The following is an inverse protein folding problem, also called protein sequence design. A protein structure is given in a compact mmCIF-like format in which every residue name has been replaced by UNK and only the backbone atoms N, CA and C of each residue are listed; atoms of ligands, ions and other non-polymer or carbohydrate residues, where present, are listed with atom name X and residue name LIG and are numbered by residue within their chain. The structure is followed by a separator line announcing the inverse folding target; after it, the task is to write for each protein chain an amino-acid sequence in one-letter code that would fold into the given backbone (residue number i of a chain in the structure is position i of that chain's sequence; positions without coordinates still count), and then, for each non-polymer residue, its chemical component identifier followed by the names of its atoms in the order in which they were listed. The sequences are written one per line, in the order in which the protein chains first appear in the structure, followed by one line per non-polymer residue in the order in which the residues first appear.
data_IF_992904175372
#
_entry.id   IF_992904175372
#
_cell.length_a   1.000
_cell.length_b   1.000
_cell.length_c   1.000
_cell.angle_alpha   90.00
_cell.angle_beta   90.00
_cell.angle_gamma   90.00
#
_symmetry.space_group_name_H-M   'P 1'
#
loop_
_entity.id
_entity.type
_entity.pdbx_description
1 polymer ?
#
# COMPACT_ATOMS: atom_id res chain seq x y z
N UNK A 1 -4.48 15.13 7.70
CA UNK A 1 -5.97 15.40 7.63
C UNK A 1 -7.09 14.63 7.24
N UNK A 2 -8.27 14.03 7.93
CA UNK A 2 -9.72 14.11 7.62
C UNK A 2 -10.52 14.88 6.42
N UNK A 3 -10.36 15.99 7.35
CA UNK A 3 -10.70 17.37 6.94
C UNK A 3 -10.23 17.98 8.02
N UNK A 4 -10.76 19.70 7.52
CA UNK A 4 -10.27 20.90 8.37
C UNK A 4 -10.14 21.06 9.65
N UNK A 5 -10.88 19.90 10.41
CA UNK A 5 -11.21 20.05 11.55
C UNK A 5 -10.56 18.82 12.66
N UNK A 6 -10.60 18.01 11.75
CA UNK A 6 -10.22 16.63 12.14
C UNK A 6 -8.50 15.48 11.50
N UNK A 7 -8.27 15.37 12.27
CA UNK A 7 -7.07 14.38 12.19
C UNK A 7 -7.18 12.83 12.08
N UNK A 8 -6.46 12.55 10.82
CA UNK A 8 -6.64 10.96 11.26
C UNK A 8 -4.99 10.23 11.80
N UNK A 9 -5.55 9.30 12.24
CA UNK A 9 -4.02 8.62 12.46
C UNK A 9 -3.69 7.29 13.07
N UNK A 10 -2.76 6.76 12.65
CA UNK A 10 -3.00 5.14 13.34
C UNK A 10 -2.13 4.93 13.91
N UNK A 11 -2.89 3.70 15.07
CA UNK A 11 -2.61 4.21 16.66
C UNK A 11 -3.08 2.63 16.92
N UNK A 12 -2.64 1.64 18.30
CA UNK A 12 -2.48 0.86 18.93
C UNK A 12 -3.31 1.58 20.62
N UNK A 13 -4.25 1.04 20.71
CA UNK A 13 -4.67 1.46 21.94
C UNK A 13 -4.80 0.26 22.93
N UNK A 14 -5.17 -1.14 22.25
CA UNK A 14 -5.66 -1.80 22.81
C UNK A 14 -3.58 -2.56 23.42
N UNK A 15 -2.91 -2.34 23.20
CA UNK A 15 -1.69 -2.88 23.77
C UNK A 15 -1.64 -4.47 23.25
N UNK A 16 -1.71 -4.47 22.33
CA UNK A 16 -1.59 -6.23 22.20
C UNK A 16 -0.26 -6.31 22.32
N UNK A 17 0.04 -7.51 23.09
CA UNK A 17 1.39 -8.38 23.58
C UNK A 17 2.25 -8.87 22.31
N UNK A 18 1.34 -9.43 20.93
CA UNK A 18 2.01 -10.04 20.20
C UNK A 18 2.07 -8.99 18.85
N UNK A 19 2.79 -9.31 18.06
CA UNK A 19 3.41 -8.52 16.86
C UNK A 19 1.82 -8.61 15.66
N UNK A 20 0.91 -7.71 15.76
CA UNK A 20 -0.34 -7.43 15.24
C UNK A 20 0.06 -7.62 13.49
N UNK A 21 -0.46 -7.92 12.86
CA UNK A 21 -0.45 -8.11 11.36
C UNK A 21 -1.63 -6.47 10.47
N UNK A 22 -2.43 -5.83 11.87
CA UNK A 22 -3.59 -5.24 12.06
C UNK A 22 -3.21 -3.72 11.52
N UNK A 23 -3.35 -2.95 11.41
CA UNK A 23 -3.22 -1.35 11.48
C UNK A 23 -4.82 -0.20 11.75
N UNK A 24 -5.06 -0.41 12.52
CA UNK A 24 -5.53 0.68 13.23
C UNK A 24 -5.62 2.08 12.79
N UNK A 25 -6.65 2.92 12.14
CA UNK A 25 -6.69 3.93 12.12
C UNK A 25 -7.79 4.95 13.17
N UNK A 26 -7.57 5.81 13.98
CA UNK A 26 -8.41 6.81 14.96
C UNK A 26 -8.73 7.84 14.28
N UNK A 27 -10.15 8.85 14.88
CA UNK A 27 -9.80 10.28 13.88
C UNK A 27 -9.97 11.06 15.32
N UNK A 28 -9.76 12.17 15.53
CA UNK A 28 -9.87 13.15 16.42
C UNK A 28 -10.01 14.48 15.96
N UNK A 29 -10.66 15.32 16.70
CA UNK A 29 -11.35 16.64 16.49
C UNK A 29 -9.97 17.49 17.03
N UNK A 30 -9.69 18.61 16.17
CA UNK A 30 -8.55 19.51 16.37
C UNK A 30 -8.69 20.09 17.64
N UNK A 31 -10.11 20.54 18.09
CA UNK A 31 -10.65 21.05 19.14
C UNK A 31 -10.85 20.78 20.41
N UNK A 32 -10.07 18.72 20.32
CA UNK A 32 -9.73 18.01 21.49
C UNK A 32 -10.75 16.87 21.50
N UNK A 33 -10.99 16.30 22.31
CA UNK A 33 -11.88 15.01 22.69
C UNK A 33 -11.33 13.58 23.01
N UNK A 34 -12.12 12.74 22.80
CA UNK A 34 -11.17 11.28 22.54
C UNK A 34 -11.31 10.90 21.11
N UNK A 35 -10.21 10.21 21.41
CA UNK A 35 -10.34 9.41 19.70
C UNK A 35 -10.91 8.51 19.24
N UNK A 36 -11.84 8.38 18.33
CA UNK A 36 -12.33 7.41 18.02
C UNK A 36 -12.01 6.67 16.85
N UNK A 37 -12.23 4.95 16.49
CA UNK A 37 -11.47 3.85 15.90
C UNK A 37 -12.95 4.72 14.36
N UNK A 38 -11.84 4.75 13.49
CA UNK A 38 -12.46 5.05 11.95
C UNK A 38 -12.73 3.26 11.24
N UNK A 39 -11.84 2.82 11.54
CA UNK A 39 -11.21 1.35 10.53
C UNK A 39 -10.01 0.70 11.25
N UNK A 40 -10.26 -0.63 10.73
CA UNK A 40 -8.76 -1.36 11.29
C UNK A 40 -8.88 -2.84 10.07
N UNK A 41 -7.99 -2.53 9.57
CA UNK A 41 -7.27 -3.13 8.10
C UNK A 41 -6.64 -4.73 8.59
N UNK A 42 -6.50 -5.83 8.36
CA UNK A 42 -5.93 -6.86 8.75
C UNK A 42 -4.61 -7.25 8.33
N UNK A 43 -4.14 -6.20 7.77
CA UNK A 43 -2.87 -6.03 7.28
C UNK A 43 -2.30 -5.14 7.44
N UNK A 44 -0.42 -5.12 7.29
CA UNK A 44 0.05 -3.73 7.76
C UNK A 44 -0.19 -2.74 6.40
N UNK A 45 -0.57 -1.42 7.21
CA UNK A 45 -0.85 -0.50 6.27
C UNK A 45 0.26 1.43 6.23
N UNK A 46 0.63 1.10 4.72
CA UNK A 46 1.92 2.27 5.03
C UNK A 46 1.83 3.59 4.53
N UNK A 47 0.05 4.01 3.98
CA UNK A 47 -0.31 4.87 3.55
C UNK A 47 -2.14 4.99 3.36
N UNK A 48 -2.66 6.01 3.61
CA UNK A 48 -4.05 5.87 3.42
C UNK A 48 -4.20 7.21 3.09
N UNK A 49 -5.31 7.45 2.22
CA UNK A 49 -6.01 8.48 1.78
C UNK A 49 -7.38 8.40 2.30
N UNK A 50 -8.16 9.93 2.79
CA UNK A 50 -9.44 10.00 2.74
C UNK A 50 -10.09 10.41 1.60
N UNK A 51 -11.17 9.75 1.02
CA UNK A 51 -12.33 10.01 -0.21
C UNK A 51 -13.43 11.01 0.53
N UNK A 52 -13.62 11.62 -0.93
CA UNK A 52 -15.22 12.59 -0.15
C UNK A 52 -16.12 11.61 0.01
N UNK A 53 -16.20 10.82 -0.68
CA UNK A 53 -17.47 9.78 0.02
C UNK A 53 -17.71 9.27 0.95
N UNK A 54 -16.16 9.45 2.29
CA UNK A 54 -15.98 8.84 3.40
C UNK A 54 -15.01 7.12 2.99
N UNK A 55 -15.66 7.18 1.91
CA UNK A 55 -14.02 5.64 1.83
C UNK A 55 -12.78 6.25 1.52
N UNK A 56 -12.06 5.47 1.87
CA UNK A 56 -10.67 5.18 1.95
C UNK A 56 -9.66 4.34 1.15
N UNK A 57 -8.94 5.15 0.59
CA UNK A 57 -7.83 4.21 -0.30
C UNK A 57 -6.33 4.34 0.35
N UNK A 58 -6.19 2.74 0.31
CA UNK A 58 -5.03 2.13 1.79
C UNK A 58 -3.95 1.95 0.90
N UNK A 59 -2.68 2.16 0.82
CA UNK A 59 -1.58 1.13 0.67
C UNK A 59 -0.87 0.31 1.26
N UNK A 60 -0.95 -1.00 1.21
CA UNK A 60 -0.59 -1.82 2.41
C UNK A 60 -0.05 -3.29 2.28
N UNK A 61 0.75 -3.72 2.62
CA UNK A 61 1.97 -4.58 2.35
C UNK A 61 0.59 -6.55 2.37
N UNK A 62 1.17 -6.82 1.22
CA UNK A 62 1.10 -7.81 0.43
C UNK A 62 2.17 -8.97 0.44
N UNK A 63 1.91 -9.85 1.07
CA UNK A 63 3.32 -11.20 1.47
C UNK A 63 3.00 -12.68 0.73
N UNK A 64 3.93 -13.14 -0.17
CA UNK A 64 3.43 -13.87 -1.25
C UNK A 64 3.37 -15.37 -0.40
N UNK A 65 2.25 -16.08 -1.24
CA UNK A 65 1.89 -17.38 -0.53
C UNK A 65 0.37 -16.27 0.59
N UNK A 66 0.39 -15.43 1.25
CA UNK A 66 -0.63 -15.12 2.04
C UNK A 66 -1.43 -14.22 1.34
N UNK A 67 -1.48 -13.53 0.11
CA UNK A 67 -1.89 -12.55 -0.58
C UNK A 67 -3.21 -12.19 -0.60
N UNK A 68 -4.19 -13.06 0.58
CA UNK A 68 -5.39 -12.52 1.10
C UNK A 68 -5.53 -12.50 2.49
N UNK A 69 -4.49 -12.35 2.82
CA UNK A 69 -4.99 -11.80 4.49
C UNK A 69 -5.52 -10.35 4.49
N UNK A 70 -5.55 -9.74 3.45
CA UNK A 70 -6.67 -8.18 3.22
C UNK A 70 -8.15 -8.67 3.72
N UNK A 71 -8.00 -10.19 3.53
CA UNK A 71 -9.63 -10.25 3.48
C UNK A 71 -9.83 -10.84 5.51
N UNK A 72 -9.27 -10.61 5.91
CA UNK A 72 -9.02 -11.09 7.64
C UNK A 72 -9.57 -11.99 7.73
N UNK A 73 -9.21 -13.41 7.14
CA UNK A 73 -9.14 -15.05 7.39
C UNK A 73 -8.41 -14.83 8.84
N UNK A 74 -8.78 -15.21 10.36
CA UNK A 74 -7.97 -15.67 11.48
C UNK A 74 -7.04 -16.95 10.96
N UNK A 75 -7.61 -17.49 9.99
CA UNK A 75 -6.00 -18.70 10.00
C UNK A 75 -5.20 -18.62 9.26
N UNK A 76 -5.56 -17.86 8.13
CA UNK A 76 -4.35 -17.48 7.79
C UNK A 76 -3.60 -16.54 8.36
N UNK A 77 -4.12 -15.64 9.14
CA UNK A 77 -3.04 -15.04 9.36
C UNK A 77 -2.32 -15.91 10.70
N UNK A 78 -2.43 -16.37 11.18
CA UNK A 78 -2.34 -17.30 12.33
C UNK A 78 -0.88 -18.53 11.65
N UNK A 79 -1.36 -19.01 10.18
CA UNK A 79 -0.53 -19.49 9.48
C UNK A 79 0.66 -18.80 9.12
N UNK A 80 0.52 -17.25 8.63
CA UNK A 80 1.44 -16.18 8.19
C UNK A 80 2.43 -15.79 9.53
N UNK A 81 1.48 -16.14 10.76
CA UNK A 81 2.36 -15.82 12.04
C UNK A 81 3.61 -16.83 12.36
N UNK A 82 2.76 -18.03 12.17
CA UNK A 82 3.44 -19.29 12.02
C UNK A 82 4.93 -19.56 11.62
N UNK A 83 4.46 -19.25 10.43
CA UNK A 83 5.37 -19.53 9.15
C UNK A 83 6.44 -18.52 9.49
N UNK A 84 6.36 -17.47 9.64
CA UNK A 84 7.27 -16.33 10.16
C UNK A 84 8.01 -16.91 11.18
N UNK A 85 7.07 -17.41 12.53
CA UNK A 85 8.40 -17.64 13.80
C UNK A 85 9.17 -18.94 13.23
N UNK A 86 8.71 -20.05 12.20
CA UNK A 86 9.43 -21.02 12.04
C UNK A 86 10.25 -20.44 11.16
N UNK A 87 10.33 -19.43 10.67
CA UNK A 87 11.57 -19.62 9.64
C UNK A 87 12.54 -18.55 10.20
N UNK A 88 12.19 -18.08 12.42
CA UNK A 88 12.64 -17.02 12.41
C UNK A 88 14.63 -16.99 12.39
N UNK A 89 14.67 -18.16 12.27
CA UNK A 89 16.16 -18.40 12.16
C UNK A 89 17.76 -18.16 11.12
N UNK A 90 16.16 -18.14 10.47
CA UNK A 90 17.01 -18.16 8.41
C UNK A 90 16.41 -17.23 7.72
N UNK A 91 17.04 -16.85 6.33
CA UNK A 91 15.76 -16.24 5.34
C UNK A 91 16.60 -16.79 3.74
N UNK A 92 15.18 -16.92 3.29
CA UNK A 92 15.59 -17.19 1.60
C UNK A 92 15.46 -15.74 1.00
N UNK A 93 16.69 -15.68 0.33
CA UNK A 93 16.78 -14.46 -0.49
C UNK A 93 16.99 -14.46 -2.05
N UNK A 94 15.19 -14.13 -2.38
CA UNK A 94 14.72 -14.85 -3.55
C UNK A 94 15.20 -13.06 -4.75
N UNK A 95 14.88 -12.19 -4.28
CA UNK A 95 15.33 -10.60 -4.56
C UNK A 95 16.18 -9.73 -4.00
N UNK A 96 16.52 -8.31 -4.74
CA UNK A 96 16.86 -7.98 -4.60
C UNK A 96 15.90 -6.25 -4.19
N UNK A 97 16.24 -5.24 -3.38
CA UNK A 97 16.77 -5.26 -2.53
C UNK A 97 16.43 -6.15 -1.25
N UNK A 98 16.75 -7.08 -0.55
CA UNK A 98 16.35 -8.16 0.18
C UNK A 98 16.15 -7.52 1.93
N UNK A 99 17.39 -6.42 2.01
CA UNK A 99 17.02 -5.79 3.16
C UNK A 99 17.36 -4.19 3.31
N UNK A 100 17.16 -3.39 4.06
CA UNK A 100 17.36 -1.75 4.02
C UNK A 100 17.72 -1.29 5.16
N UNK A 101 18.44 0.15 5.14
CA UNK A 101 18.20 0.64 6.53
C UNK A 101 17.15 0.86 7.48
N UNK A 102 16.91 0.82 8.73
CA UNK A 102 16.06 0.68 9.40
C UNK A 102 15.33 -0.30 9.35
N UNK A 103 15.29 -1.43 8.36
CA UNK A 103 14.42 -2.40 8.17
C UNK A 103 14.73 -3.51 8.56
N UNK A 104 14.05 -4.43 8.11
CA UNK A 104 14.29 -5.86 7.93
C UNK A 104 14.40 -6.66 6.71
N UNK A 105 14.49 -8.09 6.87
CA UNK A 105 14.36 -9.05 5.82
C UNK A 105 13.00 -8.22 4.88
N UNK A 106 13.06 -8.60 4.12
CA UNK A 106 11.78 -8.44 2.97
C UNK A 106 10.81 -9.44 3.12
N UNK A 107 11.27 -10.54 2.70
CA UNK A 107 10.59 -11.80 2.75
C UNK A 107 9.98 -11.78 1.47
N UNK A 108 9.84 -11.03 0.59
CA UNK A 108 9.09 -11.09 -0.77
C UNK A 108 7.97 -10.17 -0.51
N UNK A 109 7.67 -9.69 0.35
CA UNK A 109 6.43 -8.55 0.95
C UNK A 109 6.77 -7.47 -0.31
N UNK A 110 5.59 -7.14 -0.85
CA UNK A 110 5.13 -5.61 -2.18
C UNK A 110 3.87 -4.72 -1.36
N UNK A 111 3.84 -3.84 -1.52
CA UNK A 111 2.64 -2.77 -1.45
C UNK A 111 2.00 -3.20 -2.58
N UNK A 112 0.25 -2.98 -1.87
CA UNK A 112 -0.56 -2.99 -2.87
C UNK A 112 -1.65 -2.01 -2.56
N UNK A 113 -2.02 -1.94 -3.45
CA UNK A 113 -3.02 -0.80 -3.36
C UNK A 113 -4.89 -1.43 -2.96
N UNK A 114 -5.16 -0.88 -1.92
CA UNK A 114 -6.62 -1.07 -1.37
C UNK A 114 -7.56 0.30 -1.59
N UNK A 115 -9.40 -0.50 -1.80
CA UNK A 115 -9.96 0.51 -1.53
C UNK A 115 -10.74 -0.53 -0.42
N UNK A 116 -11.13 0.40 0.85
CA UNK A 116 -12.07 0.37 1.69
C UNK A 116 -13.18 1.13 1.52
N UNK A 117 -14.64 0.60 1.21
CA UNK A 117 -15.52 0.87 1.58
C UNK A 117 -16.62 0.68 2.97
N UNK A 118 -16.26 2.43 3.56
CA UNK A 118 -16.70 2.62 4.68
C UNK A 118 -18.02 1.81 4.95
N UNK A 119 -19.41 1.91 4.81
CA UNK A 119 -20.41 1.85 4.66
C UNK A 119 -20.14 -0.08 4.97
N UNK A 120 -20.13 -0.84 3.69
CA UNK A 120 -19.64 -2.12 3.76
C UNK A 120 -18.58 -2.86 4.72
N UNK A 121 -17.66 -1.74 5.28
CA UNK A 121 -16.36 -2.35 6.55
C UNK A 121 -15.66 -3.16 5.12
N UNK A 122 -15.53 -3.37 4.00
CA UNK A 122 -15.15 -3.82 3.31
C UNK A 122 -14.08 -3.44 2.51
N UNK A 123 -12.54 -4.29 2.71
CA UNK A 123 -11.41 -4.20 1.88
C UNK A 123 -11.43 -4.82 0.50
N UNK A 124 -10.90 -3.92 -0.16
CA UNK A 124 -10.74 -4.75 -1.74
C UNK A 124 -9.49 -4.39 -2.29
N UNK A 125 -8.79 -5.45 -2.66
CA UNK A 125 -7.15 -4.95 -3.60
C UNK A 125 -7.71 -4.42 -4.98
N UNK A 126 -7.06 -3.58 -5.29
CA UNK A 126 -7.19 -3.04 -6.58
C UNK A 126 -6.38 -3.19 -7.57
N UNK A 127 -5.45 -3.97 -6.91
CA UNK A 127 -4.12 -4.12 -7.60
C UNK A 127 -3.44 -5.25 -7.86
N UNK A 128 -3.16 -6.00 -8.89
CA UNK A 128 -2.73 -7.24 -9.17
C UNK A 128 -1.91 -7.79 -8.55
N UNK A 129 -1.73 -9.48 -8.26
CA UNK A 129 -0.52 -10.16 -7.18
C UNK A 129 0.69 -10.08 -7.73
N UNK A 130 2.02 -9.82 -7.05
CA UNK A 130 3.06 -9.92 -7.92
C UNK A 130 3.47 -8.10 -8.35
N UNK A 131 2.45 -7.24 -8.60
CA UNK A 131 2.95 -6.35 -8.37
C UNK A 131 3.11 -5.16 -7.30
N UNK A 132 4.24 -4.43 -6.41
CA UNK A 132 4.76 -3.29 -5.66
C UNK A 132 4.31 -2.29 -6.24
N UNK A 133 3.35 -1.43 -5.45
CA UNK A 133 2.91 -0.32 -5.94
C UNK A 133 3.73 0.93 -4.80
N UNK A 134 3.90 2.24 -5.53
CA UNK A 134 4.62 3.11 -4.49
C UNK A 134 4.17 4.34 -5.57
N UNK A 135 4.72 5.60 -4.67
CA UNK A 135 4.33 6.82 -5.38
C UNK A 135 2.86 7.36 -5.74
N UNK A 136 2.46 6.73 -4.78
CA UNK A 136 0.78 7.04 -5.02
C UNK A 136 0.35 8.48 -4.49
N UNK A 137 -0.18 8.70 -5.68
CA UNK A 137 -1.21 10.24 -6.03
C UNK A 137 -2.39 10.32 -6.50
N UNK A 138 -3.52 10.74 -5.34
CA UNK A 138 -4.36 10.99 -5.62
C UNK A 138 -4.96 12.31 -6.47
N UNK A 139 -5.80 11.94 -7.13
CA UNK A 139 -5.74 13.43 -8.10
C UNK A 139 -6.95 14.80 -7.86
N UNK A 140 -7.04 15.68 -7.87
CA UNK A 140 -7.55 16.79 -7.37
C UNK A 140 -9.48 16.11 -7.41
N UNK A 141 -9.57 15.47 -8.61
CA UNK A 141 -11.23 14.77 -9.08
C UNK A 141 -11.58 13.64 -7.99
N UNK A 142 -10.48 12.83 -7.04
CA UNK A 142 -10.64 11.66 -5.74
C UNK A 142 -11.38 10.60 -7.12
N UNK A 143 -11.19 10.66 -8.01
CA UNK A 143 -11.65 9.41 -8.64
C UNK A 143 -10.41 9.07 -9.56
N UNK A 144 -9.38 9.59 -9.75
CA UNK A 144 -8.25 8.86 -10.37
C UNK A 144 -7.05 8.86 -9.58
N UNK A 145 -6.53 7.82 -9.20
CA UNK A 145 -5.06 7.42 -8.82
C UNK A 145 -4.38 6.91 -9.79
N UNK A 146 -3.12 7.70 -9.37
CA UNK A 146 -2.03 7.48 -10.08
C UNK A 146 -0.86 7.03 -9.04
N UNK A 147 -0.02 6.17 -9.25
CA UNK A 147 1.13 5.08 -8.90
C UNK A 147 1.74 4.39 -10.13
N UNK A 148 3.33 4.41 -9.25
CA UNK A 148 4.53 3.42 -9.90
C UNK A 148 4.06 2.14 -9.77
N UNK A 149 4.40 1.20 -10.40
CA UNK A 149 4.17 -0.46 -10.54
C UNK A 149 5.22 -1.07 -11.01
N UNK A 150 5.86 -1.82 -10.24
CA UNK A 150 6.68 -3.11 -10.71
C UNK A 150 6.52 -4.29 -10.52
N UNK A 151 6.68 -4.60 -11.40
CA UNK A 151 6.41 -6.38 -11.28
C UNK A 151 7.12 -7.01 -10.81
N UNK A 152 7.11 -7.54 -9.20
CA UNK A 152 8.13 -8.40 -9.09
C UNK A 152 8.31 -9.75 -9.03
N UNK A 153 7.45 -10.37 -9.84
CA UNK A 153 7.10 -11.56 -10.29
C UNK A 153 8.52 -11.85 -11.16
N UNK A 154 9.16 -11.06 -11.99
CA UNK A 154 10.26 -11.16 -13.26
C UNK A 154 11.67 -10.84 -12.24
N UNK A 155 12.13 -11.42 -12.27
CA UNK A 155 13.87 -11.03 -11.63
C UNK A 155 14.20 -10.35 -12.56
N UNK A 156 14.86 -8.79 -12.15
CA UNK A 156 15.36 -8.07 -12.71
C UNK A 156 16.60 -7.95 -12.48
N UNK A 157 17.49 -7.57 -13.41
CA UNK A 157 18.82 -7.12 -13.22
C UNK A 157 19.10 -6.18 -12.26
N UNK A 158 19.94 -5.68 -10.88
CA UNK A 158 19.77 -4.78 -9.91
C UNK A 158 19.79 -3.57 -10.41
N UNK A 159 20.66 -3.42 -11.75
CA UNK A 159 20.73 -1.70 -12.23
C UNK A 159 19.41 -1.43 -13.28
N UNK A 160 18.20 -2.27 -13.37
CA UNK A 160 17.12 -1.93 -13.94
C UNK A 160 16.03 -1.94 -12.92
N UNK A 161 15.81 -0.69 -12.62
CA UNK A 161 15.32 0.21 -11.20
C UNK A 161 13.71 0.38 -11.87
N UNK A 162 13.00 0.32 -13.03
CA UNK A 162 12.19 1.20 -14.04
C UNK A 162 10.93 0.49 -13.48
N UNK A 163 9.97 1.25 -12.79
CA UNK A 163 8.83 1.24 -12.30
C UNK A 163 7.82 1.86 -13.55
N UNK A 164 6.80 1.17 -13.95
CA UNK A 164 5.74 1.95 -14.92
C UNK A 164 5.22 2.86 -14.20
N UNK A 165 4.49 3.61 -14.76
CA UNK A 165 3.24 4.38 -14.33
C UNK A 165 1.92 4.07 -14.38
N UNK A 166 0.70 3.92 -13.70
CA UNK A 166 -0.20 3.37 -14.17
C UNK A 166 -1.17 4.50 -13.57
N UNK A 167 -2.64 4.55 -14.19
CA UNK A 167 -3.19 5.15 -13.33
C UNK A 167 -4.35 4.32 -13.04
N UNK A 168 -5.39 4.01 -12.39
CA UNK A 168 -6.84 3.81 -11.60
C UNK A 168 -7.86 4.68 -11.59
N UNK A 169 -9.15 4.41 -12.58
CA UNK A 169 -10.27 5.05 -12.13
C UNK A 169 -10.75 4.02 -11.25
N UNK A 170 -11.46 5.21 -10.25
CA UNK A 170 -12.11 4.25 -9.10
C UNK A 170 -13.60 3.74 -8.73
N UNK A 171 -14.35 4.57 -10.06
CA UNK A 171 -15.59 4.29 -9.77
C UNK A 171 -15.80 2.99 -10.62
N UNK A 172 -14.90 2.54 -11.87
CA UNK A 172 -15.04 1.53 -13.12
C UNK A 172 -13.58 0.77 -12.56
N UNK A 173 -13.11 0.33 -11.78
CA UNK A 173 -11.54 0.00 -11.21
C UNK A 173 -10.69 -0.21 -12.66
N UNK A 174 -11.03 0.85 -13.63
CA UNK A 174 -10.24 0.43 -14.65
C UNK A 174 -9.01 0.65 -14.61
N UNK A 175 -7.40 0.11 -14.85
CA UNK A 175 -6.26 0.13 -14.51
C UNK A 175 -5.46 0.22 -15.55
N UNK A 176 -5.35 1.48 -15.93
CA UNK A 176 -4.21 1.55 -17.66
C UNK A 176 -2.69 2.36 -17.45
N UNK A 177 -2.03 1.62 -18.33
CA UNK A 177 -0.45 2.61 -18.22
C UNK A 177 -0.60 4.18 -18.72
N UNK A 178 0.01 4.78 -18.04
CA UNK A 178 0.28 6.59 -18.64
C UNK A 178 1.78 6.65 -19.28
N UNK A 179 2.55 5.48 -18.73
CA UNK A 179 4.03 6.15 -19.13
C UNK A 179 4.48 4.57 -18.85
N UNK A 180 5.60 3.92 -19.49
CA UNK A 180 6.13 2.58 -19.36
C UNK A 180 7.74 3.12 -19.44
N UNK A 181 8.54 2.50 -18.12
CA UNK A 181 9.87 2.69 -18.50
C UNK A 181 10.45 1.48 -19.28
N UNK A 182 11.23 1.53 -20.20
CA UNK A 182 12.46 1.67 -21.06
C UNK A 182 13.89 1.74 -20.72
N UNK A 183 14.59 0.72 -21.41
CA UNK A 183 16.25 0.82 -20.89
C UNK A 183 16.80 1.97 -20.81
N UNK A 184 16.58 2.89 -22.09
CA UNK A 184 16.42 4.23 -22.48
C UNK A 184 15.84 5.45 -21.78
N UNK A 185 14.79 4.78 -21.34
CA UNK A 185 14.30 5.69 -20.45
C UNK A 185 13.42 5.13 -18.86
N UNK A 186 14.23 5.14 -17.96
CA UNK A 186 13.77 5.23 -16.78
C UNK A 186 13.27 5.79 -15.85
N UNK A 187 11.55 6.00 -15.58
CA UNK A 187 10.83 6.31 -14.55
C UNK A 187 11.51 6.39 -12.89
N UNK A 188 11.86 7.63 -12.27
CA UNK A 188 12.47 7.80 -11.48
C UNK A 188 11.41 8.39 -10.35
N UNK A 189 10.69 9.36 -10.61
CA UNK A 189 9.39 9.77 -10.09
C UNK A 189 8.27 10.47 -10.83
N UNK A 190 7.18 11.12 -10.49
CA UNK A 190 6.56 11.48 -10.89
C UNK A 190 5.86 12.63 -9.97
N UNK A 191 4.87 14.39 -10.56
CA UNK A 191 4.21 14.74 -10.10
C UNK A 191 2.93 15.29 -10.51
N UNK A 192 1.65 15.25 -10.07
CA UNK A 192 0.19 15.74 -10.03
C UNK A 192 1.14 16.81 -10.01
N UNK A 193 0.32 17.72 -11.09
CA UNK A 193 -0.36 19.29 -10.83
C UNK A 193 -1.66 19.55 -11.34
N UNK A 194 -2.32 20.82 -11.22
CA UNK A 194 -3.92 20.59 -11.60
C UNK A 194 -4.54 20.38 -12.99
N UNK A 195 -3.70 20.41 -14.19
CA UNK A 195 -3.63 20.28 -15.41
C UNK A 195 -2.72 19.74 -16.17
N UNK A 196 -1.83 18.70 -15.60
CA UNK A 196 -0.29 18.47 -16.24
C UNK A 196 0.24 17.18 -15.05
N UNK A 197 0.92 16.71 -15.84
CA UNK A 197 1.93 15.03 -14.90
C UNK A 197 3.50 15.47 -14.94
N UNK A 198 4.00 15.75 -14.38
CA UNK A 198 5.60 15.79 -14.81
C UNK A 198 5.99 14.85 -14.27
N UNK A 199 7.02 13.98 -15.36
CA UNK A 199 7.45 13.04 -15.04
C UNK A 199 9.21 13.14 -14.84
N UNK A 200 9.74 12.49 -14.32
CA UNK A 200 10.99 12.68 -14.11
C UNK A 200 11.77 11.19 -14.70
N UNK A 201 12.76 11.26 -15.67
CA UNK A 201 12.94 10.15 -16.11
C UNK A 201 14.42 9.98 -16.19
N UNK A 202 15.74 8.82 -16.31
CA UNK A 202 16.69 8.95 -16.72
C UNK A 202 17.10 7.88 -17.84
N UNK A 203 17.84 8.10 -18.84
CA UNK A 203 18.59 7.08 -19.89
C UNK A 203 19.70 6.50 -18.82
#
# INVERSE_FOLDING_TARGET
YLDENTILFAGDREGEKEPSLVSRFYKIALDGGEAELVCTFPIPVSQIFPLKNGDLLAVGSTFPGFEDLYKGDKKLAKAYLGDKKENEDYEVISQLPWWWNGGTYTRGAYESLFYYDAKKKSLTRLTGVGFNVSDVQLAEDQKTVYFSLLDVSVPRPAHFGGQDLYRIDLETRRQEPVVKSRPDFVIATYALGKSFLLVMAAD
#
